data_IF_291009647017
#
_entry.id   IF_291009647017
#
_cell.length_a   1.000
_cell.length_b   1.000
_cell.length_c   1.000
_cell.angle_alpha   90.00
_cell.angle_beta   90.00
_cell.angle_gamma   90.00
#
_symmetry.space_group_name_H-M   'P 1'
#
loop_
_entity.id
_entity.type
_entity.pdbx_description
1 polymer ?
#
# COMPACT_ATOMS: atom_id res chain seq x y z
N UNK A 1 -4.08 11.52 -5.82
CA UNK A 1 -5.37 10.87 -5.23
C UNK A 1 -4.91 9.85 -4.09
N UNK A 2 -5.49 9.05 -3.13
CA UNK A 2 -5.59 8.18 -1.83
C UNK A 2 -6.21 7.58 -1.88
N UNK A 3 -5.49 6.12 -1.55
CA UNK A 3 -6.67 4.78 -1.44
C UNK A 3 -5.98 3.90 0.17
N UNK A 4 -6.82 3.77 0.64
CA UNK A 4 -6.03 2.65 1.92
C UNK A 4 -7.11 1.46 2.30
N UNK A 5 -6.05 0.49 2.59
CA UNK A 5 -6.59 -1.00 3.50
C UNK A 5 -6.03 -0.76 4.95
N UNK A 6 -6.91 -0.94 6.11
CA UNK A 6 -6.99 -0.31 7.22
C UNK A 6 -7.79 -1.81 8.13
N UNK A 7 -7.70 -1.81 9.45
CA UNK A 7 -8.08 -2.96 10.61
C UNK A 7 -8.45 -4.04 10.02
N UNK A 8 -9.57 -4.98 9.63
CA UNK A 8 -9.34 -6.30 9.20
C UNK A 8 -10.25 -6.58 8.34
N UNK A 9 -9.57 -6.42 7.05
CA UNK A 9 -9.54 -5.22 6.61
C UNK A 9 -10.37 -4.03 5.94
N UNK A 10 -11.10 -3.01 6.15
CA UNK A 10 -11.99 -2.40 5.46
C UNK A 10 -10.85 -1.55 4.52
N UNK A 11 -11.61 -0.95 3.12
CA UNK A 11 -11.05 -0.65 2.00
C UNK A 11 -11.26 0.71 1.57
N UNK A 12 -11.16 1.81 1.48
CA UNK A 12 -10.87 2.99 0.78
C UNK A 12 -10.45 3.20 -0.70
N UNK A 13 -10.98 3.13 -1.59
CA UNK A 13 -10.94 3.45 -3.11
C UNK A 13 -9.98 4.82 -3.71
N UNK A 14 -9.87 4.55 -4.65
CA UNK A 14 -9.27 6.43 -5.34
C UNK A 14 -10.29 7.05 -5.08
N UNK A 15 -11.23 6.86 -5.45
CA UNK A 15 -12.49 7.64 -5.82
C UNK A 15 -13.41 8.17 -4.39
N UNK A 16 -12.84 7.49 -3.57
CA UNK A 16 -13.83 7.58 -1.67
C UNK A 16 -14.94 6.53 -1.70
N UNK A 17 -15.07 5.35 -2.47
CA UNK A 17 -16.00 4.10 -2.27
C UNK A 17 -15.42 3.41 -1.05
N UNK A 18 -16.01 3.14 -0.06
CA UNK A 18 -15.57 2.44 1.44
C UNK A 18 -16.53 0.97 1.11
N UNK A 19 -15.59 -0.10 1.38
CA UNK A 19 -16.05 -1.52 1.26
C UNK A 19 -15.30 -2.43 2.42
N UNK A 20 -15.73 -3.49 2.98
CA UNK A 20 -15.24 -4.11 3.89
C UNK A 20 -15.01 -5.98 2.87
N UNK A 21 -13.87 -6.20 2.78
CA UNK A 21 -13.50 -7.68 2.41
C UNK A 21 -12.53 -8.36 3.21
N UNK A 22 -13.15 -9.06 3.72
CA UNK A 22 -12.61 -10.64 4.62
C UNK A 22 -11.78 -11.46 4.02
N UNK A 23 -10.98 -11.27 3.31
CA UNK A 23 -10.65 -12.75 2.36
C UNK A 23 -9.15 -13.49 3.25
N UNK A 24 -9.04 -14.56 3.13
CA UNK A 24 -8.06 -15.29 3.73
C UNK A 24 -7.12 -15.56 1.91
N UNK A 25 -5.97 -14.78 1.83
CA UNK A 25 -5.28 -15.22 0.87
C UNK A 25 -4.13 -14.11 0.41
N UNK A 26 -3.64 -13.63 -1.18
CA UNK A 26 -3.05 -12.48 -1.53
C UNK A 26 -3.51 -11.74 -2.17
N UNK A 27 -4.20 -10.63 -2.20
CA UNK A 27 -4.89 -10.06 -3.54
C UNK A 27 -3.97 -8.94 -4.05
N UNK A 28 -4.16 -8.31 -5.67
CA UNK A 28 -4.20 -7.54 -6.19
C UNK A 28 -4.79 -6.15 -5.34
N UNK A 29 -4.26 -4.91 -4.83
CA UNK A 29 -4.64 -3.95 -4.40
C UNK A 29 -5.05 -2.82 -5.56
N UNK A 30 -4.12 -2.58 -6.29
CA UNK A 30 -3.51 -1.76 -7.19
C UNK A 30 -2.58 -2.41 -8.42
N UNK A 31 -2.73 -2.36 -9.81
CA UNK A 31 -2.06 -2.64 -10.80
C UNK A 31 -2.63 -1.49 -12.16
N UNK A 32 -2.09 -1.52 -13.71
CA UNK A 32 -1.39 -0.92 -14.21
C UNK A 32 -1.09 -1.41 -15.25
N UNK A 33 -1.06 -2.75 -15.23
CA UNK A 33 -0.48 -3.29 -16.73
C UNK A 33 1.27 -3.58 -16.61
N UNK A 34 1.81 -3.58 -17.51
CA UNK A 34 2.92 -3.85 -17.94
C UNK A 34 4.39 -3.08 -17.05
N UNK A 35 3.40 -2.33 -16.48
CA UNK A 35 5.29 -1.46 -15.50
C UNK A 35 4.06 -0.86 -14.51
N UNK A 36 3.89 -1.82 -13.45
CA UNK A 36 3.32 -1.36 -12.36
C UNK A 36 3.16 -1.62 -10.74
N UNK A 37 3.59 -0.98 -10.03
CA UNK A 37 3.02 -1.15 -8.63
C UNK A 37 1.54 -2.10 -8.27
N UNK A 38 2.47 -3.70 -8.50
CA UNK A 38 1.14 -4.56 -7.76
C UNK A 38 1.54 -4.44 -6.17
N UNK A 39 0.65 -4.20 -6.10
CA UNK A 39 0.34 -4.38 -4.64
C UNK A 39 -0.59 -5.54 -4.18
N UNK A 40 0.22 -6.60 -3.20
CA UNK A 40 -0.09 -7.75 -2.72
C UNK A 40 0.16 -7.27 -0.94
N UNK A 41 -1.83 -8.01 -0.31
CA UNK A 41 -2.00 -7.65 1.16
C UNK A 41 -1.47 -9.54 1.09
N UNK A 42 -1.46 -9.85 2.46
CA UNK A 42 -1.32 -11.45 2.90
C UNK A 42 -2.17 -11.49 4.27
N UNK A 43 -3.11 -11.69 4.06
CA UNK A 43 -3.98 -12.16 5.25
C UNK A 43 -3.75 -13.38 6.49
N UNK A 44 -3.43 -13.50 7.76
CA UNK A 44 -3.53 -14.56 8.60
C UNK A 44 -4.09 -14.13 9.78
N UNK A 45 -4.65 -15.51 10.21
CA UNK A 45 -5.11 -15.74 11.54
C UNK A 45 -3.78 -16.09 12.76
N UNK A 46 -4.57 -15.02 13.88
CA UNK A 46 -3.76 -14.25 15.22
C UNK A 46 -3.50 -15.45 15.80
N UNK A 47 -3.56 -16.90 15.86
CA UNK A 47 -3.23 -17.39 17.09
C UNK A 47 -4.84 -18.70 17.29
N UNK A 48 -4.70 -19.32 18.00
CA UNK A 48 -5.33 -20.56 18.63
C UNK A 48 -6.98 -21.02 19.06
N UNK A 49 -6.85 -19.49 19.01
CA UNK A 49 -8.78 -19.28 19.09
C UNK A 49 -9.62 -18.64 18.02
N UNK A 50 -10.55 -19.77 16.82
CA UNK A 50 -11.00 -18.84 15.90
C UNK A 50 -11.76 -17.13 15.69
N UNK A 51 -11.17 -16.34 16.64
CA UNK A 51 -11.52 -14.86 17.00
C UNK A 51 -10.27 -14.06 17.85
N UNK A 52 -9.33 -13.61 16.79
CA UNK A 52 -8.67 -12.48 17.03
C UNK A 52 -8.20 -12.30 15.26
N UNK A 53 -8.39 -10.81 15.36
CA UNK A 53 -8.07 -10.12 13.94
C UNK A 53 -6.77 -10.31 13.04
N UNK A 54 -6.77 -10.04 11.56
CA UNK A 54 -6.02 -10.68 11.10
C UNK A 54 -5.03 -9.45 10.56
N UNK A 55 -3.84 -9.65 10.32
CA UNK A 55 -3.00 -8.80 10.00
C UNK A 55 -2.51 -8.98 8.15
N UNK A 56 -2.59 -7.97 7.89
CA UNK A 56 -2.06 -7.54 6.19
C UNK A 56 -0.80 -7.37 5.86
N UNK A 57 0.49 -8.16 5.62
CA UNK A 57 1.55 -8.21 4.93
C UNK A 57 1.83 -7.51 3.62
N UNK A 58 2.40 -6.26 3.35
CA UNK A 58 2.56 -5.27 2.16
C UNK A 58 3.41 -5.68 1.39
N UNK A 59 3.38 -6.16 -0.03
CA UNK A 59 4.64 -5.91 -0.95
C UNK A 59 4.49 -4.99 -2.36
N UNK A 60 5.71 -4.26 -2.90
CA UNK A 60 5.19 -3.44 -3.69
C UNK A 60 6.41 -3.90 -4.98
N UNK A 61 6.12 -3.60 -6.15
CA UNK A 61 6.69 -3.48 -6.89
C UNK A 61 6.34 -2.26 -8.13
N UNK A 62 8.18 -1.79 -8.62
CA UNK A 62 7.97 -0.95 -9.85
C UNK A 62 8.89 -1.05 -10.90
N UNK A 63 7.84 -0.67 -12.21
CA UNK A 63 9.15 -0.98 -13.84
C UNK A 63 10.68 -0.69 -13.29
N UNK A 64 10.65 0.09 -12.40
CA UNK A 64 12.57 0.19 -12.13
C UNK A 64 13.26 -0.54 -11.17
N UNK A 65 12.20 -1.32 -10.05
CA UNK A 65 12.46 -1.47 -8.95
C UNK A 65 12.15 -2.66 -8.71
N UNK A 66 13.17 -3.80 -8.32
CA UNK A 66 12.25 -5.15 -8.35
C UNK A 66 11.67 -5.69 -7.56
N UNK A 67 11.53 -4.97 -5.88
CA UNK A 67 10.33 -5.73 -5.27
C UNK A 67 10.73 -5.07 -4.06
N UNK A 68 9.84 -4.44 -3.36
CA UNK A 68 9.82 -4.05 -1.63
C UNK A 68 8.71 -4.71 -1.11
N UNK A 69 9.47 -5.39 0.09
CA UNK A 69 8.54 -6.47 1.09
C UNK A 69 8.44 -5.63 2.28
N UNK A 70 7.25 -5.66 3.12
CA UNK A 70 7.26 -4.92 3.98
C UNK A 70 6.35 -6.00 5.19
N UNK A 71 6.88 -6.52 5.79
CA UNK A 71 6.76 -7.82 6.84
C UNK A 71 6.37 -7.30 8.28
N UNK A 72 5.52 -7.29 9.01
CA UNK A 72 5.38 -7.14 10.48
C UNK A 72 6.38 -8.25 11.08
N UNK A 73 7.13 -8.28 12.13
CA UNK A 73 7.73 -9.32 13.21
C UNK A 73 6.84 -9.82 14.42
N UNK A 74 6.45 -11.32 14.29
CA UNK A 74 6.07 -12.22 15.26
C UNK A 74 6.90 -11.71 16.52
N UNK A 75 8.02 -11.63 17.11
CA UNK A 75 8.65 -11.19 18.55
C UNK A 75 8.61 -9.98 18.80
N UNK A 76 8.93 -8.63 17.59
CA UNK A 76 9.15 -7.48 17.83
C UNK A 76 8.28 -6.70 17.37
N UNK A 77 7.64 -5.89 17.85
CA UNK A 77 6.07 -5.14 17.17
C UNK A 77 7.19 -4.04 16.42
N UNK A 78 8.28 -4.69 15.21
CA UNK A 78 8.86 -3.88 14.25
C UNK A 78 8.04 -4.61 12.90
N UNK A 79 8.51 -2.78 12.24
CA UNK A 79 8.31 -3.45 10.76
C UNK A 79 9.49 -3.39 10.16
N UNK A 80 9.86 -4.66 9.05
CA UNK A 80 10.96 -5.16 8.82
C UNK A 80 10.80 -4.86 7.31
N UNK A 81 12.15 -4.74 6.96
CA UNK A 81 11.53 -3.94 5.31
C UNK A 81 12.56 -4.89 4.88
N UNK A 82 12.35 -5.49 3.52
CA UNK A 82 13.45 -6.38 2.77
C UNK A 82 13.27 -5.62 1.23
N UNK A 83 14.05 -6.21 0.86
CA UNK A 83 14.30 -6.35 -0.89
C UNK A 83 15.38 -7.12 -1.11
N UNK A 84 14.86 -7.70 -2.45
CA UNK A 84 15.64 -9.16 -2.82
C UNK A 84 17.02 -9.53 -2.41
N UNK A 85 18.17 -8.49 -2.48
CA UNK A 85 18.87 -8.54 -2.67
C UNK A 85 19.92 -9.28 -1.14
N UNK A 86 19.12 -8.76 -0.19
CA UNK A 86 19.76 -8.91 1.15
C UNK A 86 18.33 -8.04 2.30
N UNK A 87 19.09 -8.69 3.55
CA UNK A 87 17.75 -7.84 4.74
C UNK A 87 18.84 -6.13 4.50
N UNK A 88 18.22 -5.47 4.58
CA UNK A 88 18.82 -3.92 4.49
C UNK A 88 18.77 -3.70 6.09
N UNK A 89 20.03 -3.94 6.81
CA UNK A 89 20.89 -3.86 7.99
C UNK A 89 21.36 -1.96 7.70
N UNK A 90 20.29 -1.31 6.99
CA UNK A 90 21.11 0.38 6.73
C UNK A 90 20.28 1.11 7.69
N UNK A 91 21.46 1.76 7.77
CA UNK A 91 21.28 3.45 8.62
C UNK A 91 19.61 4.35 7.88
N UNK A 92 18.65 4.38 8.30
CA UNK A 92 17.61 4.97 7.47
C UNK A 92 18.05 6.49 7.80
N UNK A 93 17.47 7.27 6.63
CA UNK A 93 16.79 6.92 5.10
C UNK A 93 17.60 6.80 3.99
N UNK A 94 17.34 5.81 3.52
CA UNK A 94 17.90 4.91 2.47
C UNK A 94 17.20 5.15 0.96
N UNK A 95 18.07 5.65 -0.10
CA UNK A 95 17.76 5.91 -1.11
C UNK A 95 18.53 5.24 -2.38
N UNK A 96 17.95 4.28 -3.14
CA UNK A 96 18.22 3.59 -4.23
C UNK A 96 17.75 4.11 -5.62
N UNK A 97 18.51 4.14 -6.55
CA UNK A 97 17.78 4.51 -7.91
C UNK A 97 16.43 4.19 -7.91
N UNK A 98 15.76 5.84 -8.05
CA UNK A 98 14.23 6.09 -8.24
C UNK A 98 13.42 5.50 -7.12
N UNK A 99 13.68 4.84 -5.57
CA UNK A 99 13.11 4.95 -4.36
C UNK A 99 14.13 5.74 -3.28
N UNK A 100 12.53 6.50 -2.65
CA UNK A 100 12.62 7.09 -1.22
C UNK A 100 12.33 6.36 -0.09
N UNK A 101 13.28 5.34 0.49
CA UNK A 101 12.56 4.77 1.77
C UNK A 101 12.93 5.77 3.21
N UNK A 102 11.95 6.05 3.71
CA UNK A 102 11.51 6.88 5.25
C UNK A 102 10.93 6.31 5.91
N UNK A 103 11.94 5.49 6.78
CA UNK A 103 11.20 5.23 8.22
C UNK A 103 11.43 6.22 9.40
N UNK A 104 10.20 6.34 10.00
CA UNK A 104 10.43 6.93 11.38
C UNK A 104 10.92 5.92 12.27
N UNK A 105 10.86 6.26 13.69
CA UNK A 105 11.34 5.28 14.88
C UNK A 105 9.94 4.95 15.28
N UNK A 106 9.23 5.51 15.03
CA UNK A 106 7.67 4.77 15.42
C UNK A 106 6.76 3.89 14.15
N UNK A 107 7.32 3.03 13.74
CA UNK A 107 7.03 1.58 12.59
C UNK A 107 5.92 2.44 11.78
N UNK A 108 6.37 3.71 11.03
CA UNK A 108 5.92 3.72 10.12
C UNK A 108 6.48 3.84 8.82
N UNK A 109 6.47 3.09 7.51
CA UNK A 109 7.56 2.81 6.43
C UNK A 109 6.68 3.77 5.13
N UNK A 110 7.49 4.55 5.04
CA UNK A 110 6.95 5.45 3.85
C UNK A 110 7.85 4.84 2.78
N UNK A 111 7.59 4.75 1.38
CA UNK A 111 8.33 4.57 0.03
C UNK A 111 7.44 5.67 -1.24
N UNK A 112 8.41 5.78 -1.29
CA UNK A 112 8.09 7.04 -2.67
C UNK A 112 8.92 6.57 -3.51
N UNK A 113 8.24 6.64 -5.17
CA UNK A 113 8.68 6.17 -6.27
C UNK A 113 9.17 7.43 -7.09
N UNK A 114 10.08 7.23 -7.97
CA UNK A 114 10.73 8.70 -8.96
C UNK A 114 8.62 8.83 -9.48
N UNK A 115 8.32 7.91 -9.80
CA UNK A 115 6.78 8.47 -10.79
C UNK A 115 6.00 9.30 -9.53
N UNK A 116 6.54 9.47 -8.60
CA UNK A 116 5.38 10.49 -7.28
C UNK A 116 4.34 9.45 -6.81
N UNK A 117 4.29 8.04 -7.02
CA UNK A 117 3.84 7.32 -6.88
C UNK A 117 4.41 6.93 -4.79
N UNK A 118 3.55 6.97 -3.85
CA UNK A 118 3.54 6.66 -2.95
C UNK A 118 3.12 5.75 -2.19
N UNK A 119 3.82 5.04 -0.98
CA UNK A 119 3.39 3.91 -0.74
C UNK A 119 3.60 3.91 0.88
N UNK A 120 2.41 4.07 1.87
CA UNK A 120 2.73 4.27 3.09
C UNK A 120 2.13 3.01 3.74
N UNK A 121 2.97 2.53 4.87
CA UNK A 121 2.55 1.07 5.47
C UNK A 121 2.75 1.71 7.03
N UNK A 122 1.72 1.91 7.49
CA UNK A 122 1.74 2.07 9.37
C UNK A 122 1.07 1.11 10.13
N UNK A 123 2.21 0.54 11.19
CA UNK A 123 2.25 -0.21 12.29
C UNK A 123 1.88 0.09 13.39
N UNK A 124 0.48 0.07 14.02
CA UNK A 124 0.08 0.60 15.17
C UNK A 124 -0.40 -0.56 15.77
N UNK A 125 0.07 -0.47 17.24
CA UNK A 125 -0.79 -1.90 18.31
C UNK A 125 -0.91 -3.27 17.86
N UNK A 126 0.18 -3.80 16.54
CA UNK A 126 -0.31 -4.66 15.96
C UNK A 126 -0.73 -4.80 14.65
N UNK A 127 -1.16 -4.09 14.19
CA UNK A 127 -2.00 -3.71 12.87
C UNK A 127 -1.29 -2.91 11.97
N UNK A 128 -1.87 -3.67 11.00
CA UNK A 128 -1.03 -2.56 9.66
C UNK A 128 -1.98 -1.72 9.06
N UNK A 129 -1.79 -0.86 8.62
CA UNK A 129 -2.59 0.35 7.48
C UNK A 129 -1.69 0.41 6.60
N UNK A 130 -2.04 0.34 5.00
CA UNK A 130 -1.56 0.13 4.42
C UNK A 130 -2.41 1.63 3.04
N UNK A 131 -1.83 2.42 3.11
CA UNK A 131 -1.86 3.52 2.24
C UNK A 131 -1.32 3.90 0.65
N UNK A 132 -1.82 4.08 -0.19
CA UNK A 132 -1.28 4.17 -1.74
C UNK A 132 -1.70 6.26 -2.11
N UNK A 133 -0.33 6.43 -2.43
CA UNK A 133 -0.86 7.93 -2.83
C UNK A 133 -0.25 7.47 -4.60
N UNK A 134 -1.18 7.86 -5.13
CA UNK A 134 -0.96 8.19 -6.98
C UNK A 134 -1.07 9.13 -7.73
N UNK A 135 -0.17 9.55 -8.63
CA UNK A 135 -0.22 11.02 -8.88
C UNK A 135 -1.33 11.33 -9.84
N UNK A 136 -2.01 12.20 -10.35
CA UNK A 136 -2.43 12.21 -11.81
C UNK A 136 -2.88 11.47 -12.71
N UNK A 137 -1.72 11.72 -13.33
CA UNK A 137 -0.98 10.82 -14.05
C UNK A 137 -1.44 9.07 -14.49
N UNK A 138 -2.05 8.67 -13.26
CA UNK A 138 -2.77 7.51 -13.48
C UNK A 138 -3.93 7.25 -13.16
N UNK A 139 -4.72 8.35 -13.98
CA UNK A 139 -6.12 8.86 -13.85
C UNK A 139 -6.61 7.62 -15.00
N UNK A 140 -7.54 6.75 -15.01
CA UNK A 140 -7.91 6.07 -15.86
C UNK A 140 -7.22 4.77 -16.15
N UNK A 141 -5.92 4.38 -15.47
CA UNK A 141 -5.11 3.47 -15.79
C UNK A 141 -4.81 2.40 -13.92
N UNK A 142 -5.63 2.75 -13.41
CA UNK A 142 -5.75 1.79 -12.32
C UNK A 142 -6.95 0.40 -12.22
N UNK A 143 -6.49 -0.65 -11.81
CA UNK A 143 -7.54 -1.73 -11.31
C UNK A 143 -6.49 -2.15 -10.18
N UNK A 144 -7.54 -2.91 -9.37
CA UNK A 144 -7.64 -3.50 -8.18
C UNK A 144 -8.47 -3.61 -7.12
N UNK A 145 -8.32 -4.27 -6.08
CA UNK A 145 -9.39 -3.91 -5.04
C UNK A 145 -9.37 -2.03 -4.88
N UNK A 146 -8.64 -1.50 -5.30
CA UNK A 146 -8.55 -0.01 -5.25
C UNK A 146 -9.20 0.62 -6.24
N UNK A 147 -9.70 -0.26 -7.06
CA UNK A 147 -10.40 0.16 -8.32
C UNK A 147 -9.59 1.20 -9.57
N UNK A 148 -10.78 1.50 -10.58
CA UNK A 148 -10.29 2.56 -11.26
C UNK A 148 -10.42 4.10 -11.01
N UNK A 149 -9.13 4.58 -10.73
CA UNK A 149 -8.89 6.28 -10.40
C UNK A 149 -9.39 6.93 -11.29
N UNK A 150 -10.97 7.33 -11.26
CA UNK A 150 -11.39 8.39 -12.30
C UNK A 150 -12.14 8.83 -11.89
N UNK A 151 -12.36 9.24 -10.82
CA UNK A 151 -13.68 10.12 -9.87
C UNK A 151 -14.83 9.48 -10.33
N UNK A 152 -15.32 8.61 -10.65
CA UNK A 152 -16.55 7.87 -10.55
C UNK A 152 -16.94 6.44 -9.94
N UNK A 153 -17.63 7.02 -8.51
CA UNK A 153 -17.17 5.53 -7.33
C UNK A 153 -18.46 4.64 -7.85
N UNK A 154 -19.14 4.59 -9.16
CA UNK A 154 -20.06 3.66 -9.75
C UNK A 154 -19.09 2.53 -10.76
N UNK A 155 -18.04 2.63 -10.86
CA UNK A 155 -17.05 1.55 -11.50
C UNK A 155 -16.11 1.16 -10.71
N UNK A 156 -15.80 1.62 -9.25
CA UNK A 156 -15.07 0.81 -8.36
C UNK A 156 -15.06 -0.49 -8.41
N UNK A 157 -16.27 -1.51 -8.61
CA UNK A 157 -16.13 -2.87 -8.17
C UNK A 157 -16.13 -3.39 -9.60
N UNK A 158 -14.83 -2.88 -10.41
CA UNK A 158 -14.69 -3.73 -11.82
C UNK A 158 -13.96 -4.70 -11.89
N UNK A 159 -14.44 -5.97 -12.20
CA UNK A 159 -13.86 -7.28 -11.93
C UNK A 159 -12.62 -7.30 -12.74
N UNK A 160 -11.83 -8.39 -13.02
CA UNK A 160 -9.99 -7.99 -14.16
C UNK A 160 -10.73 -8.33 -15.63
N UNK A 161 -11.72 -8.98 -15.71
CA UNK A 161 -12.74 -9.14 -17.22
C UNK A 161 -13.17 -7.90 -17.63
N UNK A 162 -13.18 -6.59 -16.79
CA UNK A 162 -13.85 -5.60 -17.37
C UNK A 162 -15.12 -5.19 -17.13
N UNK A 163 -16.03 -6.21 -16.19
CA UNK A 163 -17.59 -5.83 -15.96
C UNK A 163 -17.93 -4.99 -14.63
N UNK A 164 -18.39 -4.33 -14.21
CA UNK A 164 -19.07 -3.64 -12.98
C UNK A 164 -19.72 -4.33 -12.28
N UNK A 165 -19.25 -4.13 -10.80
CA UNK A 165 -20.92 -4.32 -9.84
C UNK A 165 -21.09 -3.16 -9.50
N UNK A 166 -22.63 -2.99 -9.21
CA UNK A 166 -23.23 -2.51 -8.56
C UNK A 166 -22.61 -2.26 -7.57
N UNK A 167 -22.54 -0.05 -6.90
CA UNK A 167 -22.46 0.06 -5.63
C UNK A 167 -23.07 -0.23 -4.52
N UNK A 168 -23.79 -0.84 -4.39
CA UNK A 168 -25.27 -1.40 -3.38
C UNK A 168 -24.65 -2.98 -3.43
N UNK A 169 -24.03 -3.36 -3.54
CA UNK A 169 -24.01 -4.78 -3.93
C UNK A 169 -23.63 -5.41 -2.10
N UNK A 170 -24.26 -6.51 -1.89
CA UNK A 170 -24.33 -6.92 -0.60
C UNK A 170 -22.90 -7.17 -0.41
N UNK A 171 -22.30 -7.50 1.09
CA UNK A 171 -21.08 -8.00 1.32
C UNK A 171 -20.78 -9.57 1.05
N UNK A 172 -21.58 -10.32 0.99
CA UNK A 172 -21.58 -11.44 -0.30
C UNK A 172 -20.91 -11.48 -1.29
N UNK A 173 -21.26 -10.54 -1.96
CA UNK A 173 -21.04 -9.90 -3.61
C UNK A 173 -19.96 -9.55 -3.32
N UNK A 174 -19.63 -8.20 -2.51
CA UNK A 174 -18.13 -7.96 -2.55
C UNK A 174 -16.90 -8.87 -1.83
N UNK A 175 -17.44 -10.16 -1.41
CA UNK A 175 -16.74 -11.46 -1.00
C UNK A 175 -16.01 -12.21 -2.38
N UNK A 176 -17.15 -12.38 -3.03
CA UNK A 176 -16.81 -13.14 -5.13
C UNK A 176 -16.00 -12.06 -5.43
N UNK A 177 -16.04 -10.36 -5.17
CA UNK A 177 -15.99 -9.44 -5.89
C UNK A 177 -14.16 -9.81 -5.80
N UNK A 178 -14.06 -9.56 -4.41
CA UNK A 178 -12.32 -9.37 -3.77
C UNK A 178 -11.36 -10.53 -4.19
N UNK A 179 -12.74 -11.66 -4.32
CA UNK A 179 -11.90 -13.14 -4.57
C UNK A 179 -11.35 -12.86 -6.05
N UNK A 180 -12.19 -12.63 -6.83
CA UNK A 180 -11.62 -12.18 -8.08
C UNK A 180 -10.26 -11.47 -8.85
N UNK A 181 -10.20 -10.86 -7.00
CA UNK A 181 -8.70 -9.69 -7.42
C UNK A 181 -8.08 -11.06 -6.51
N UNK A 182 -7.66 -11.84 -6.26
CA UNK A 182 -6.69 -13.00 -5.98
C UNK A 182 -5.11 -12.99 -6.71
N UNK A 183 -4.50 -12.74 -6.48
CA UNK A 183 -2.86 -13.13 -6.95
C UNK A 183 -3.05 -14.49 -7.98
N UNK A 184 -2.75 -14.60 -9.17
CA UNK A 184 -2.64 -15.86 -10.03
C UNK A 184 -0.99 -16.94 -9.56
N UNK A 185 -1.02 -18.18 -9.27
CA UNK A 185 0.38 -18.73 -9.47
C UNK A 185 1.90 -18.06 -9.95
N UNK A 186 2.84 -17.61 -9.18
CA UNK A 186 3.92 -17.16 -10.41
C UNK A 186 3.72 -15.58 -10.12
N UNK A 187 2.92 -14.79 -9.48
CA UNK A 187 2.77 -13.77 -9.96
C UNK A 187 2.59 -12.74 -8.65
N UNK A 188 2.68 -13.73 -7.31
CA UNK A 188 2.85 -13.17 -6.15
C UNK A 188 4.34 -12.63 -5.72
N UNK A 189 4.20 -11.35 -5.47
CA UNK A 189 5.65 -10.82 -5.22
C UNK A 189 6.24 -10.89 -3.90
N UNK A 190 5.36 -11.69 -3.16
CA UNK A 190 5.81 -11.98 -1.74
C UNK A 190 7.06 -13.09 -2.01
N UNK A 191 7.81 -13.04 -0.94
CA UNK A 191 9.37 -14.17 -0.92
C UNK A 191 8.68 -15.11 0.15
N UNK A 192 8.72 -16.60 0.21
CA UNK A 192 8.56 -17.79 0.91
C UNK A 192 9.44 -18.34 1.22
N UNK A 193 10.03 -17.90 2.64
CA UNK A 193 11.32 -18.34 3.58
C UNK A 193 11.17 -19.21 4.77
N UNK A 194 10.00 -20.07 4.67
CA UNK A 194 9.51 -21.17 5.12
C UNK A 194 8.80 -22.14 4.99
N UNK A 195 8.36 -23.15 5.72
CA UNK A 195 7.71 -24.45 4.72
C UNK A 195 5.64 -23.53 5.02
N UNK A 196 6.18 -23.27 6.43
CA UNK A 196 4.86 -22.91 6.70
C UNK A 196 4.22 -21.50 5.43
N UNK A 197 5.14 -21.08 4.93
CA UNK A 197 4.42 -20.14 4.21
C UNK A 197 4.57 -20.92 2.78
N UNK A 198 5.47 -21.44 2.23
CA UNK A 198 5.03 -22.15 1.01
C UNK A 198 4.45 -23.30 0.84
N UNK A 199 3.45 -23.67 2.09
CA UNK A 199 2.73 -24.16 1.91
C UNK A 199 1.39 -24.04 2.07
N UNK A 200 1.39 -22.54 2.57
CA UNK A 200 -0.62 -22.09 3.00
C UNK A 200 -0.64 -21.04 2.23
N UNK A 201 0.64 -20.52 1.12
CA UNK A 201 0.74 -19.30 0.04
C UNK A 201 1.37 -19.50 -1.02
N UNK A 202 1.81 -20.52 -1.46
CA UNK A 202 3.29 -20.79 -2.49
C UNK A 202 2.52 -21.66 -3.27
N UNK A 203 2.06 -22.98 -2.52
CA UNK A 203 1.35 -23.97 -3.08
C UNK A 203 -0.19 -24.06 -2.63
N UNK A 204 -0.51 -23.23 -1.40
CA UNK A 204 -1.72 -23.30 -1.26
C UNK A 204 -2.54 -22.01 -2.06
N UNK A 205 -4.22 -22.06 -1.95
CA UNK A 205 -5.01 -21.55 -2.55
C UNK A 205 -4.77 -20.10 -2.68
N UNK A 206 -5.06 -18.89 -3.20
CA UNK A 206 -4.08 -17.41 -3.67
C UNK A 206 -6.04 -16.98 -2.65
N UNK A 207 -6.78 -17.62 -3.41
CA UNK A 207 -7.88 -17.16 -2.00
C UNK A 207 -8.52 -18.42 -1.56
N UNK A 208 -8.78 -18.28 -0.07
CA UNK A 208 -9.42 -19.77 0.18
C UNK A 208 -11.13 -19.09 0.10
N UNK A 209 -11.79 -20.03 -0.46
CA UNK A 209 -13.27 -19.90 -0.65
C UNK A 209 -13.82 -20.51 0.70
N UNK A 210 -13.50 -21.68 1.03
CA UNK A 210 -13.99 -22.31 2.23
C UNK A 210 -14.30 -21.22 3.52
N UNK A 211 -13.27 -20.13 3.50
CA UNK A 211 -13.23 -18.97 4.49
C UNK A 211 -14.21 -18.57 4.39
N UNK A 212 -15.43 -18.29 4.83
CA UNK A 212 -16.47 -17.43 5.09
C UNK A 212 -16.13 -15.76 6.25
N UNK A 213 -16.56 -15.05 6.19
CA UNK A 213 -16.32 -13.89 7.20
C UNK A 213 -17.73 -13.94 7.61
N UNK A 214 -17.90 -12.95 8.80
CA UNK A 214 -18.74 -12.14 9.21
C UNK A 214 -19.42 -11.48 8.41
N UNK A 215 -20.26 -11.50 7.56
CA UNK A 215 -20.86 -10.52 7.00
C UNK A 215 -21.62 -9.09 8.20
N UNK A 216 -22.23 -9.59 8.69
CA UNK A 216 -22.74 -8.76 9.37
C UNK A 216 -23.39 -9.26 10.99
N UNK A 217 -22.04 -8.67 12.10
CA UNK A 217 -21.77 -8.58 13.26
C UNK A 217 -23.10 -8.67 14.00
N UNK A 218 -23.74 -9.45 14.79
CA UNK A 218 -24.90 -8.93 15.83
C UNK A 218 -24.01 -7.91 17.16
N UNK A 219 -24.85 -6.82 17.34
CA UNK A 219 -25.03 -6.04 18.57
C UNK A 219 -26.27 -6.53 19.54
N UNK A 220 -25.53 -7.08 20.15
CA UNK A 220 -26.88 -7.78 21.53
C UNK A 220 -26.64 -7.04 22.79
N UNK A 221 -27.44 -6.00 22.81
CA UNK A 221 -27.65 -5.39 24.21
C UNK A 221 -27.35 -5.23 25.19
N UNK A 222 -27.37 -7.03 25.33
CA UNK A 222 -26.91 -7.96 26.67
C UNK A 222 -24.81 -8.18 26.82
N UNK A 223 -24.70 -7.61 26.15
CA UNK A 223 -23.17 -8.17 26.20
C UNK A 223 -22.60 -6.58 26.41
N UNK A 224 -21.53 -6.95 28.00
CA UNK A 224 -20.90 -5.99 28.36
C UNK A 224 -19.51 -5.21 27.46
N UNK A 225 -19.13 -6.23 26.48
CA UNK A 225 -18.64 -5.47 25.55
C UNK A 225 -18.95 -4.44 24.53
N UNK A 226 -20.36 -4.76 24.09
CA UNK A 226 -21.11 -3.49 23.39
C UNK A 226 -21.74 -2.17 24.16
N UNK A 227 -21.31 -2.06 25.68
CA UNK A 227 -21.33 -0.87 26.32
C UNK A 227 -20.03 -0.11 25.86
N UNK A 228 -18.96 -1.15 26.50
CA UNK A 228 -17.56 -0.29 26.34
C UNK A 228 -17.01 0.13 24.77
N UNK A 229 -17.54 -1.07 23.82
CA UNK A 229 -17.45 -0.47 22.28
C UNK A 229 -18.22 0.87 21.85
N UNK A 230 -19.44 0.67 22.66
CA UNK A 230 -20.07 2.34 22.49
C UNK A 230 -19.35 3.34 23.04
N UNK A 231 -18.87 3.57 23.49
CA UNK A 231 -17.84 4.54 24.50
C UNK A 231 -16.90 4.83 23.61
N UNK A 232 -16.32 3.56 23.27
CA UNK A 232 -15.18 3.95 22.37
C UNK A 232 -14.83 4.24 21.19
N UNK A 233 -15.55 3.41 20.12
CA UNK A 233 -16.13 3.21 19.01
C UNK A 233 -17.06 4.78 18.56
N UNK A 234 -18.10 4.89 19.37
CA UNK A 234 -19.07 6.10 19.32
C UNK A 234 -19.66 5.63 17.63
N UNK A 235 -19.94 6.46 17.08
CA UNK A 235 -20.65 6.03 15.51
C UNK A 235 -19.20 6.10 14.48
N UNK A 236 -18.01 5.18 14.52
CA UNK A 236 -17.44 4.89 13.74
C UNK A 236 -17.71 3.02 13.57
N UNK A 237 -18.31 3.32 12.50
CA UNK A 237 -18.99 1.93 11.71
C UNK A 237 -17.88 0.78 11.90
N UNK A 238 -16.83 1.21 11.02
CA UNK A 238 -15.24 0.17 11.33
C UNK A 238 -15.08 -0.45 12.38
N UNK A 239 -14.99 0.66 13.22
CA UNK A 239 -14.17 0.16 14.68
C UNK A 239 -15.16 -0.79 15.39
N UNK A 240 -16.82 -0.46 15.43
CA UNK A 240 -18.09 -1.31 16.06
C UNK A 240 -17.57 -2.69 15.42
N UNK A 241 -17.83 -2.31 14.05
CA UNK A 241 -17.89 -4.11 13.34
C UNK A 241 -16.33 -4.79 13.51
N UNK A 242 -15.46 -4.33 13.70
CA UNK A 242 -14.23 -4.77 14.42
C UNK A 242 -13.92 -5.34 15.22
N UNK A 243 -14.40 -4.25 16.21
CA UNK A 243 -15.03 -4.67 17.76
C UNK A 243 -15.60 -6.15 17.66
N UNK A 244 -16.73 -6.03 16.82
CA UNK A 244 -18.19 -7.31 17.62
C UNK A 244 -17.43 -8.20 16.77
N UNK A 245 -16.55 -8.78 15.19
CA UNK A 245 -16.43 -9.74 14.95
C UNK A 245 -15.11 -10.16 15.34
N UNK A 246 -14.17 -9.32 16.40
CA UNK A 246 -13.07 -9.93 16.75
C UNK A 246 -12.49 -9.67 18.15
N UNK A 247 -13.67 -9.38 19.09
CA UNK A 247 -13.81 -9.13 20.43
C UNK A 247 -13.09 -8.44 20.88
N UNK A 248 -12.58 -7.02 20.04
CA UNK A 248 -11.19 -6.91 21.12
C UNK A 248 -11.10 -5.34 21.01
N UNK A 249 -11.51 -4.76 21.68
CA UNK A 249 -11.20 -3.21 21.71
C UNK A 249 -10.20 -2.79 21.35
N UNK A 250 -8.94 -2.96 21.25
CA UNK A 250 -7.39 -3.07 20.27
C UNK A 250 -7.81 -2.93 19.19
N UNK A 251 -8.22 -4.34 18.35
CA UNK A 251 -8.65 -4.12 17.16
C UNK A 251 -9.26 -2.77 16.86
N UNK A 252 -9.95 -2.68 17.56
CA UNK A 252 -11.39 -1.31 17.23
C UNK A 252 -10.56 -0.13 17.52
N UNK A 253 -9.45 0.25 18.79
CA UNK A 253 -9.26 1.13 18.86
C UNK A 253 -7.96 1.36 17.32
N UNK A 254 -7.57 0.85 16.79
CA UNK A 254 -6.48 0.44 16.01
C UNK A 254 -7.40 1.00 14.62
N UNK A 255 -8.34 0.23 14.40
CA UNK A 255 -9.39 0.69 12.99
C UNK A 255 -9.66 2.07 12.89
N UNK A 256 -10.17 2.46 14.17
CA UNK A 256 -10.72 3.80 14.18
C UNK A 256 -9.59 4.99 14.47
N UNK A 257 -8.56 4.49 14.30
CA UNK A 257 -7.38 5.95 14.56
C UNK A 257 -6.63 5.51 13.01
N UNK A 258 -6.93 4.41 12.46
CA UNK A 258 -6.37 4.25 11.16
C UNK A 258 -7.49 5.10 10.06
N UNK A 259 -8.59 5.44 10.42
CA UNK A 259 -9.64 5.43 9.35
C UNK A 259 -9.63 7.23 9.97
N UNK A 260 -9.61 7.51 11.03
CA UNK A 260 -9.18 9.17 11.12
C UNK A 260 -8.51 9.55 10.54
N UNK A 261 -6.58 8.96 10.44
CA UNK A 261 -5.69 9.90 9.64
C UNK A 261 -5.88 9.21 8.14
N UNK A 262 -7.10 8.39 7.91
CA UNK A 262 -7.41 8.78 6.55
C UNK A 262 -8.09 9.98 5.65
N UNK A 263 -9.17 10.06 6.81
CA UNK A 263 -9.38 11.78 6.55
C UNK A 263 -8.95 12.56 6.83
N UNK A 264 -8.09 12.82 8.00
CA UNK A 264 -6.74 14.11 8.46
C UNK A 264 -5.65 14.15 6.63
N UNK A 265 -5.36 12.75 6.35
CA UNK A 265 -4.88 12.60 4.95
C UNK A 265 -5.59 13.41 3.94
N UNK A 266 -7.33 12.64 3.63
CA UNK A 266 -7.73 13.28 2.59
C UNK A 266 -7.58 15.09 2.75
N UNK A 267 -8.06 15.36 3.24
CA UNK A 267 -8.39 16.55 3.72
C UNK A 267 -7.27 18.02 3.95
N UNK A 268 -5.89 17.06 4.13
CA UNK A 268 -4.59 17.91 4.02
C UNK A 268 -3.43 17.45 2.70
N UNK A 269 -4.21 16.74 1.64
CA UNK A 269 -3.60 15.95 0.60
C UNK A 269 -3.71 17.10 -0.60
N UNK A 270 -1.93 17.48 -0.53
CA UNK A 270 -1.14 17.88 -1.39
C UNK A 270 -0.72 17.43 -2.42
N UNK A 271 -0.99 17.63 -3.57
CA UNK A 271 -0.12 17.23 -5.10
C UNK A 271 1.05 17.42 -4.80
N UNK A 272 2.00 16.06 -4.72
CA UNK A 272 3.66 16.11 -4.84
C UNK A 272 3.80 15.77 -6.18
N UNK A 273 4.59 17.12 -6.76
CA UNK A 273 5.05 17.10 -8.13
C UNK A 273 6.91 16.79 -7.58
N UNK A 274 6.91 15.72 -8.95
CA UNK A 274 8.02 14.92 -8.91
C UNK A 274 8.85 14.63 -10.00
N UNK A 275 9.50 15.17 -10.43
CA UNK A 275 10.34 15.00 -11.22
C UNK A 275 11.11 13.72 -12.36
N UNK A 276 11.17 13.10 -11.69
CA UNK A 276 11.90 11.86 -11.84
C UNK A 276 13.20 11.21 -11.70
N UNK A 277 13.56 10.21 -11.25
CA UNK A 277 15.01 9.95 -11.31
C UNK A 277 16.26 10.37 -12.64
N UNK A 278 16.91 11.22 -12.46
CA UNK A 278 17.76 11.49 -13.54
C UNK A 278 19.33 9.97 -12.98
N UNK A 279 19.45 9.77 -14.38
CA UNK A 279 20.78 8.77 -14.72
C UNK A 279 22.51 9.52 -14.17
N UNK A 280 23.24 9.03 -13.69
CA UNK A 280 24.49 10.13 -13.84
C UNK A 280 24.89 9.44 -15.25
N UNK A 281 25.91 10.55 -15.96
CA UNK A 281 26.49 10.46 -17.24
C UNK A 281 27.58 9.34 -17.14
N UNK A 282 27.56 8.68 -18.05
CA UNK A 282 28.93 7.69 -18.54
C UNK A 282 30.11 8.75 -18.26
N UNK A 283 31.28 8.13 -17.66
CA UNK A 283 32.33 8.81 -16.98
C UNK A 283 32.05 10.31 -16.40
N UNK A 284 30.85 10.17 -15.57
CA UNK A 284 30.23 11.75 -14.60
C UNK A 284 29.86 11.09 -13.49
N UNK A 285 29.54 12.17 -12.69
CA UNK A 285 28.86 11.67 -11.54
C UNK A 285 27.44 12.83 -11.21
N UNK A 286 27.06 12.53 -10.94
CA UNK A 286 25.20 13.44 -10.51
C UNK A 286 25.55 13.37 -8.58
N UNK A 287 25.16 14.53 -8.57
CA UNK A 287 25.40 14.79 -7.16
C UNK A 287 23.96 15.88 -7.16
N UNK A 288 22.93 15.25 -5.46
CA UNK A 288 21.40 15.75 -5.60
C UNK A 288 20.82 14.18 -5.29
N UNK A 289 19.88 14.09 -4.45
CA UNK A 289 19.32 12.80 -4.48
C UNK A 289 17.41 13.04 -4.19
N UNK A 290 17.09 14.31 -4.00
CA UNK A 290 15.96 14.95 -4.44
C UNK A 290 15.38 15.03 -5.62
N UNK A 291 14.25 14.76 -6.15
CA UNK A 291 13.27 14.93 -7.12
C UNK A 291 12.58 15.67 -6.63
N UNK A 292 12.18 16.13 -6.11
CA UNK A 292 10.80 17.13 -5.67
C UNK A 292 10.56 18.64 -6.35
N UNK A 293 9.64 19.03 -6.43
CA UNK A 293 9.52 20.79 -6.95
C UNK A 293 10.53 21.00 -6.32
N UNK A 294 11.31 22.22 -7.07
CA UNK A 294 12.62 22.78 -6.77
C UNK A 294 14.07 22.45 -6.37
N UNK A 295 13.85 21.27 -5.99
CA UNK A 295 14.81 20.28 -5.91
C UNK A 295 15.97 20.82 -7.50
N UNK A 296 17.11 20.81 -6.90
CA UNK A 296 18.42 20.65 -8.04
C UNK A 296 19.23 19.64 -8.16
N UNK A 297 19.63 18.99 -9.09
CA UNK A 297 20.87 17.98 -9.35
C UNK A 297 21.46 18.57 -10.12
N UNK A 298 22.78 18.43 -9.68
CA UNK A 298 23.91 19.06 -10.47
C UNK A 298 24.68 17.48 -11.20
N UNK A 299 25.80 18.03 -12.15
CA UNK A 299 26.55 17.06 -12.97
C UNK A 299 28.24 17.48 -12.74
N UNK A 300 28.82 16.41 -12.68
CA UNK A 300 30.78 16.70 -12.83
C UNK A 300 30.73 15.37 -13.78
N UNK A 301 31.63 16.02 -14.94
CA UNK A 301 32.23 15.03 -15.60
C UNK A 301 33.99 14.16 -14.36
N UNK A 302 34.10 13.49 -15.07
CA UNK A 302 35.22 12.74 -14.40
C UNK A 302 36.56 13.17 -15.32
N UNK A 303 37.60 13.16 -14.89
CA UNK A 303 38.71 13.77 -15.12
C UNK A 303 38.93 13.31 -16.42
N UNK A 304 39.24 13.94 -17.53
CA UNK A 304 39.56 13.72 -19.32
C UNK A 304 38.59 13.97 -19.76
N UNK A 305 37.02 13.93 -19.43
CA UNK A 305 35.81 14.21 -20.22
C UNK A 305 35.35 15.81 -19.92
N UNK A 306 34.52 16.30 -20.46
CA UNK A 306 33.95 17.20 -20.48
C UNK A 306 32.09 17.37 -20.92
N UNK A 307 31.76 18.43 -20.14
CA UNK A 307 30.31 18.18 -20.04
C UNK A 307 29.52 18.92 -21.20
N UNK A 308 28.43 18.18 -21.22
CA UNK A 308 27.82 18.51 -22.78
C UNK A 308 26.35 18.49 -21.67
N UNK A 309 25.77 19.71 -22.33
CA UNK A 309 24.17 19.95 -21.52
C UNK A 309 24.74 20.46 -20.26
N UNK A 310 22.96 20.84 -19.67
CA UNK A 310 23.07 21.21 -18.54
C UNK A 310 24.06 20.50 -17.27
N UNK A 311 24.66 21.36 -16.62
CA UNK A 311 25.24 21.67 -15.44
C UNK A 311 24.27 21.42 -14.46
N UNK A 312 23.22 21.60 -14.35
CA UNK A 312 22.32 21.95 -13.32
C UNK A 312 21.08 21.43 -13.83
N UNK A 313 20.17 20.28 -13.23
CA UNK A 313 19.01 20.11 -13.55
C UNK A 313 17.73 20.56 -12.40
N UNK A 314 16.58 21.45 -12.65
CA UNK A 314 15.85 21.84 -11.42
C UNK A 314 14.57 21.19 -12.05
N UNK A 315 13.96 20.66 -10.75
CA UNK A 315 12.69 19.98 -10.68
C UNK A 315 11.67 21.06 -11.11
N UNK A 316 10.73 20.82 -12.26
CA UNK A 316 9.86 22.48 -12.72
C UNK A 316 8.23 22.08 -12.09
N UNK A 317 8.01 23.00 -11.67
CA UNK A 317 6.27 22.56 -11.72
C UNK A 317 5.74 21.82 -12.63
N UNK A 318 5.82 21.81 -13.56
CA UNK A 318 5.59 21.18 -14.71
C UNK A 318 5.46 19.11 -14.97
N UNK A 319 6.36 19.25 -13.32
CA UNK A 319 6.91 17.49 -13.18
C UNK A 319 8.22 17.29 -14.54
N UNK A 320 8.70 17.98 -15.25
CA UNK A 320 10.16 17.91 -15.88
C UNK A 320 11.26 18.55 -15.06
N UNK A 321 12.40 18.00 -16.05
CA UNK A 321 13.13 18.38 -15.33
C UNK A 321 13.66 19.36 -16.22
N UNK A 322 14.67 20.85 -15.80
CA UNK A 322 14.74 21.79 -16.54
C UNK A 322 16.68 21.57 -17.40
N UNK A 323 16.10 22.38 -18.66
CA UNK A 323 17.41 21.93 -19.15
C UNK A 323 18.00 20.29 -19.61
N UNK A 324 18.95 20.45 -20.55
CA UNK A 324 19.10 19.68 -21.09
C UNK A 324 19.74 18.14 -20.92
N UNK A 325 19.51 17.18 -21.22
CA UNK A 325 20.36 16.23 -20.80
C UNK A 325 21.79 16.19 -20.46
N UNK A 326 22.13 15.73 -19.58
CA UNK A 326 23.57 15.92 -19.72
C UNK A 326 24.33 14.61 -19.88
N UNK A 327 25.50 15.29 -20.63
CA UNK A 327 26.80 13.88 -20.95
C UNK A 327 28.31 14.34 -20.70
N UNK A 328 28.80 13.31 -20.64
CA UNK A 328 30.03 13.53 -20.77
C UNK A 328 30.99 12.04 -21.64
#
# INVERSE_FOLDING_TARGET
KTASAFGDPHFFTFDGLNFTFKGQGEYTLVDRGKATLTRCCRSRDAGREKKKGRYCDGACRSSHIREVLTRQSRSRRNLNLFTMDDELFCPLPFIVTGLFLHSTADQNITVMFSSGSGVEVRGSRGFLTLTVLLPEQFMNHTQGLFGVMNGNIEDEYTFKNKTTMSVHASPQQLFEFGANWAVENGTSLFTYDTEFLLNNFFYGEKHNASFLPVFFPNEDPADPLVEEMVLFCDSDPFCRFDVLTTRSLLVGSSTRLSHQNHKLLLENLEPVISCGWLGHPTNGRKNGTNYLLGSTISFICNQGYELSGSKERICQVTGAWSGDTPSC
#
